data_IF_858740338435
#
_entry.id   IF_858740338435
#
_cell.length_a   1.000
_cell.length_b   1.000
_cell.length_c   1.000
_cell.angle_alpha   90.00
_cell.angle_beta   90.00
_cell.angle_gamma   90.00
#
_symmetry.space_group_name_H-M   'P 1'
#
loop_
_entity.id
_entity.type
_entity.pdbx_description
1 polymer ?
#
# COMPACT_ATOMS: atom_id res chain seq x y z
N UNK A 1 32.99 23.52 -13.41
CA UNK A 1 30.77 22.95 -13.41
C UNK A 1 30.90 21.49 -13.36
N UNK A 2 30.07 21.58 -12.01
CA UNK A 2 29.62 20.37 -11.99
C UNK A 2 28.44 19.40 -13.29
N UNK A 3 28.23 18.68 -13.60
CA UNK A 3 27.78 17.70 -14.69
C UNK A 3 26.15 18.12 -13.95
N UNK A 4 25.25 18.59 -14.84
CA UNK A 4 23.65 18.53 -14.22
C UNK A 4 22.94 17.20 -14.64
N UNK A 5 22.53 16.53 -13.32
CA UNK A 5 21.80 15.47 -13.57
C UNK A 5 20.56 15.40 -14.58
N UNK A 6 20.68 14.60 -15.56
CA UNK A 6 19.42 14.18 -16.01
C UNK A 6 18.30 13.39 -15.48
N UNK A 7 17.32 14.14 -15.37
CA UNK A 7 16.04 13.30 -14.75
C UNK A 7 14.83 13.66 -15.02
N UNK A 8 13.90 12.69 -15.53
CA UNK A 8 12.70 12.70 -16.55
C UNK A 8 11.50 12.37 -15.31
N UNK A 9 10.13 13.09 -15.94
CA UNK A 9 9.08 12.67 -15.42
C UNK A 9 8.02 11.82 -16.41
N UNK A 10 7.29 11.35 -16.43
CA UNK A 10 6.18 11.02 -17.13
C UNK A 10 5.59 11.98 -17.88
N UNK A 11 5.58 12.93 -17.96
CA UNK A 11 4.55 14.18 -18.91
C UNK A 11 6.22 13.85 -19.68
N UNK A 12 7.58 13.46 -19.27
CA UNK A 12 8.73 13.52 -20.75
C UNK A 12 9.02 12.32 -21.63
N UNK A 13 8.08 11.43 -21.10
CA UNK A 13 7.83 9.95 -21.62
C UNK A 13 6.70 9.40 -22.07
N UNK A 14 7.05 8.59 -23.18
CA UNK A 14 6.10 7.92 -23.54
C UNK A 14 6.22 6.34 -23.75
N UNK A 15 5.53 4.91 -23.48
CA UNK A 15 5.91 4.36 -23.54
C UNK A 15 6.04 3.42 -25.42
N UNK A 16 7.18 2.73 -25.54
CA UNK A 16 7.38 2.56 -27.27
C UNK A 16 6.45 1.37 -27.45
N UNK A 17 5.91 1.76 -28.33
CA UNK A 17 4.81 0.77 -29.04
C UNK A 17 5.69 -0.66 -29.13
N UNK A 18 4.68 -1.61 -29.07
CA UNK A 18 5.72 -2.62 -29.77
C UNK A 18 4.69 -3.77 -29.77
N UNK A 19 4.81 -4.88 -31.04
CA UNK A 19 4.13 -5.90 -31.70
C UNK A 19 3.51 -6.60 -30.63
N UNK A 20 1.96 -6.90 -30.57
CA UNK A 20 1.42 -7.97 -29.86
C UNK A 20 0.83 -8.79 -30.78
N UNK A 21 0.60 -9.91 -30.40
CA UNK A 21 -0.42 -11.12 -30.31
C UNK A 21 -1.47 -11.26 -29.54
N UNK A 22 -1.62 -10.39 -28.59
CA UNK A 22 -2.68 -10.72 -27.24
C UNK A 22 -3.79 -9.82 -27.10
N UNK A 23 -4.82 -10.06 -27.93
CA UNK A 23 -5.89 -9.39 -27.63
C UNK A 23 -6.50 -8.80 -26.47
N UNK A 24 -7.08 -7.66 -26.39
CA UNK A 24 -7.30 -7.12 -25.14
C UNK A 24 -8.09 -7.71 -24.09
N UNK A 25 -9.06 -8.43 -24.63
CA UNK A 25 -9.89 -9.70 -23.94
C UNK A 25 -9.26 -10.93 -23.26
N UNK A 26 -7.82 -11.38 -23.75
CA UNK A 26 -7.11 -11.88 -23.11
C UNK A 26 -5.92 -11.31 -22.20
N UNK A 27 -5.61 -10.15 -22.00
CA UNK A 27 -4.90 -9.92 -21.34
C UNK A 27 -4.89 -10.21 -19.64
N UNK A 28 -3.38 -10.59 -19.15
CA UNK A 28 -3.47 -11.15 -17.71
C UNK A 28 -2.96 -9.69 -17.22
N UNK A 29 -4.12 -9.19 -16.29
CA UNK A 29 -3.78 -8.29 -15.21
C UNK A 29 -3.01 -8.50 -13.98
N UNK A 30 -2.49 -9.31 -13.54
CA UNK A 30 -2.42 -10.00 -12.17
C UNK A 30 -0.62 -9.64 -12.39
N UNK A 31 -0.69 -8.95 -10.85
CA UNK A 31 0.45 -7.90 -10.36
C UNK A 31 0.90 -8.25 -9.08
N UNK A 32 2.09 -8.54 -8.87
CA UNK A 32 2.96 -9.24 -7.49
C UNK A 32 2.99 -7.88 -6.77
N UNK A 33 2.27 -7.72 -6.47
CA UNK A 33 2.67 -6.65 -5.32
C UNK A 33 3.74 -6.38 -4.05
N UNK A 34 3.37 -7.98 -3.42
CA UNK A 34 4.63 -8.37 -2.63
C UNK A 34 4.34 -9.82 -3.18
N UNK A 35 5.76 -10.52 -2.60
CA UNK A 35 6.01 -12.27 -2.71
C UNK A 35 4.55 -13.00 -1.78
N UNK A 36 3.64 -12.30 -1.07
CA UNK A 36 2.64 -13.01 -0.65
C UNK A 36 0.90 -12.58 -1.06
N UNK A 37 1.19 -11.16 -1.95
CA UNK A 37 0.10 -10.24 -2.20
C UNK A 37 0.40 -9.88 -3.71
N UNK A 38 -0.38 -10.80 -4.16
CA UNK A 38 -0.66 -10.75 -5.75
C UNK A 38 -2.46 -10.49 -5.92
N UNK A 39 -2.07 -9.44 -7.05
CA UNK A 39 -3.99 -8.62 -7.18
C UNK A 39 -4.18 -8.85 -8.75
N UNK A 40 -5.08 -9.66 -8.61
CA UNK A 40 -6.25 -9.23 -10.04
C UNK A 40 -5.98 -8.53 -11.16
N UNK A 41 -6.53 -7.22 -10.58
CA UNK A 41 -6.39 -6.01 -11.27
C UNK A 41 -5.25 -4.88 -10.26
N UNK A 42 -4.08 -4.19 -11.13
CA UNK A 42 -3.16 -3.62 -10.62
C UNK A 42 -3.26 -2.11 -9.67
N UNK A 43 -4.48 -1.93 -9.32
CA UNK A 43 -5.07 -0.78 -8.33
C UNK A 43 -4.77 -0.89 -7.48
N UNK A 44 -4.24 0.44 -6.33
CA UNK A 44 -4.28 0.60 -4.59
C UNK A 44 -5.59 1.70 -5.03
N UNK A 45 -6.23 1.50 -4.07
CA UNK A 45 -6.82 3.34 -3.29
C UNK A 45 -6.07 4.04 -2.56
N UNK A 46 -5.59 4.88 -2.51
CA UNK A 46 -5.17 5.84 -1.60
C UNK A 46 -5.27 5.52 -0.27
N UNK A 47 -4.73 6.30 0.37
CA UNK A 47 -4.37 6.38 1.96
C UNK A 47 -4.95 7.94 2.70
N UNK A 48 -6.23 8.17 1.13
CA UNK A 48 -6.67 9.86 2.35
C UNK A 48 -8.20 9.30 2.60
N UNK A 49 -8.24 10.29 3.61
CA UNK A 49 -9.69 10.80 4.06
C UNK A 49 -10.85 10.61 3.42
N UNK A 50 -10.41 11.30 2.40
CA UNK A 50 -11.45 11.33 1.73
C UNK A 50 -11.81 10.19 0.17
N UNK A 51 -11.12 8.88 0.54
CA UNK A 51 -10.57 8.26 -0.35
C UNK A 51 -11.02 6.44 0.50
N UNK A 52 -10.34 6.38 1.21
CA UNK A 52 -10.17 5.09 1.50
C UNK A 52 -10.61 4.94 2.92
N UNK A 53 -11.37 4.24 3.19
CA UNK A 53 -12.04 3.72 4.43
C UNK A 53 -12.35 2.01 3.88
N UNK A 54 -12.97 1.57 4.80
CA UNK A 54 -13.44 0.24 5.01
C UNK A 54 -14.22 -0.04 3.65
N UNK A 55 -15.62 0.98 3.27
CA UNK A 55 -16.57 0.59 2.23
C UNK A 55 -15.35 0.34 1.14
N UNK A 56 -14.59 1.38 0.88
CA UNK A 56 -13.78 1.73 -0.46
C UNK A 56 -13.25 0.47 -0.40
N UNK A 57 -12.06 0.17 0.21
CA UNK A 57 -11.34 -0.97 0.80
C UNK A 57 -11.47 -2.66 0.44
N UNK A 58 -13.38 -2.35 0.86
CA UNK A 58 -14.00 -3.77 0.58
C UNK A 58 -14.62 -3.56 -1.04
N UNK A 59 -14.99 -2.61 -1.33
CA UNK A 59 -15.05 -2.30 -3.15
C UNK A 59 -13.76 -2.74 -3.64
N UNK A 60 -12.45 -1.72 -3.12
CA UNK A 60 -11.19 -2.23 -4.06
C UNK A 60 -11.09 -4.05 -4.22
N UNK A 61 -10.92 -4.78 -2.59
CA UNK A 61 -10.56 -5.95 -2.77
C UNK A 61 -11.86 -7.02 -3.30
N UNK A 62 -12.62 -7.15 -3.76
CA UNK A 62 -13.70 -7.42 -4.60
C UNK A 62 -13.89 -7.35 -5.96
N UNK A 63 -12.94 -6.25 -6.02
CA UNK A 63 -13.07 -6.29 -7.73
C UNK A 63 -11.16 -6.29 -7.74
N UNK A 64 -10.57 -7.41 -7.26
CA UNK A 64 -9.47 -7.72 -7.30
C UNK A 64 -8.10 -6.88 -7.04
N UNK A 65 -8.23 -5.15 -6.75
CA UNK A 65 -7.18 -4.49 -6.26
C UNK A 65 -6.98 -4.51 -5.15
N UNK A 66 -6.44 -4.00 -3.72
CA UNK A 66 -6.65 -3.42 -2.64
C UNK A 66 -6.63 -2.01 -2.13
N UNK A 67 -7.61 -1.88 -1.34
CA UNK A 67 -7.84 -0.21 -0.30
C UNK A 67 -6.49 -0.39 0.67
N UNK A 68 -6.13 0.97 0.47
CA UNK A 68 -4.96 0.90 1.73
C UNK A 68 -5.79 2.27 2.67
N UNK A 69 -6.30 1.54 3.58
CA UNK A 69 -6.89 2.50 4.53
C UNK A 69 -6.25 3.83 5.85
N UNK A 70 -6.36 4.47 5.51
CA UNK A 70 -5.89 6.08 5.68
C UNK A 70 -5.51 5.78 7.13
N UNK A 71 -4.65 6.89 7.48
CA UNK A 71 -3.93 7.03 9.49
C UNK A 71 -4.98 8.54 9.70
N UNK A 72 -5.54 8.95 9.18
CA UNK A 72 -6.05 10.76 9.54
C UNK A 72 -7.33 10.14 10.58
N UNK A 73 -6.79 9.03 11.47
CA UNK A 73 -7.94 8.07 12.50
C UNK A 73 -6.93 7.91 13.61
N UNK A 74 -7.51 8.12 15.09
CA UNK A 74 -7.18 7.42 15.92
C UNK A 74 -7.06 5.80 16.00
N UNK A 75 -6.31 5.65 16.59
CA UNK A 75 -5.68 4.10 16.35
C UNK A 75 -7.03 3.13 16.69
N UNK A 76 -7.91 3.12 17.64
CA UNK A 76 -9.07 2.57 17.79
C UNK A 76 -10.05 2.62 16.68
N UNK A 77 -9.93 3.85 15.70
CA UNK A 77 -10.99 3.50 14.89
C UNK A 77 -10.44 3.50 13.43
N UNK A 78 -9.18 3.21 13.23
CA UNK A 78 -8.48 3.06 12.02
C UNK A 78 -8.53 1.24 12.16
N UNK A 79 -8.29 0.37 13.30
CA UNK A 79 -8.13 -0.79 13.53
C UNK A 79 -9.92 -1.18 13.23
N UNK A 80 -10.66 -0.50 13.88
CA UNK A 80 -11.98 -0.79 13.37
C UNK A 80 -12.00 -1.29 12.03
N UNK A 81 -11.92 -0.06 11.25
CA UNK A 81 -12.25 -0.10 9.82
C UNK A 81 -11.61 -1.26 9.66
N UNK A 82 -9.74 -1.50 9.80
CA UNK A 82 -9.31 -2.90 9.21
C UNK A 82 -10.41 -3.92 9.31
N UNK A 83 -10.62 -4.17 10.42
CA UNK A 83 -11.53 -5.15 11.19
C UNK A 83 -12.97 -5.09 10.54
N UNK A 84 -13.37 -4.54 10.19
CA UNK A 84 -14.73 -4.35 9.07
C UNK A 84 -14.46 -5.09 7.77
N UNK A 85 -13.32 -5.36 7.54
CA UNK A 85 -12.39 -5.51 5.96
C UNK A 85 -12.40 -7.23 6.12
N UNK A 86 -11.85 -7.39 7.22
CA UNK A 86 -10.95 -9.06 7.74
C UNK A 86 -12.29 -9.36 8.22
N UNK A 87 -13.65 -9.30 9.08
CA UNK A 87 -14.35 -10.01 8.58
C UNK A 87 -15.09 -10.75 7.57
N UNK A 88 -14.86 -9.70 6.09
CA UNK A 88 -15.55 -10.34 5.41
C UNK A 88 -14.78 -11.81 4.29
N UNK A 89 -13.30 -12.01 4.96
CA UNK A 89 -11.93 -12.57 4.84
C UNK A 89 -11.49 -11.68 3.41
N UNK A 90 -11.55 -10.47 3.56
CA UNK A 90 -11.07 -9.76 2.34
C UNK A 90 -9.28 -9.25 2.66
N UNK A 91 -8.48 -8.86 1.87
CA UNK A 91 -7.47 -8.29 1.73
C UNK A 91 -7.45 -6.75 2.18
N UNK A 92 -6.35 -6.02 3.22
CA UNK A 92 -6.60 -4.68 3.12
C UNK A 92 -5.26 -4.17 3.98
N UNK A 93 -4.93 -2.96 2.91
CA UNK A 93 -3.88 -2.68 3.74
C UNK A 93 -4.12 -1.32 4.72
N UNK A 94 -3.17 -0.75 5.25
CA UNK A 94 -3.23 0.84 5.82
C UNK A 94 -2.23 1.51 6.15
N UNK A 95 -2.40 2.45 6.16
CA UNK A 95 -1.16 3.57 6.17
C UNK A 95 -1.01 3.87 7.48
N UNK A 96 0.65 3.94 8.00
CA UNK A 96 0.91 4.68 9.36
C UNK A 96 2.09 5.75 9.01
N UNK A 97 2.37 6.55 9.64
CA UNK A 97 3.38 7.71 9.87
C UNK A 97 5.12 7.06 10.04
N UNK A 98 5.77 8.17 10.61
CA UNK A 98 7.16 7.97 11.28
C UNK A 98 7.27 8.74 12.32
N UNK A 99 6.19 9.19 13.06
CA UNK A 99 5.91 9.31 14.61
C UNK A 99 6.27 8.07 15.21
N UNK A 100 6.92 8.48 17.14
CA UNK A 100 7.01 7.47 17.91
C UNK A 100 5.89 6.72 17.98
N UNK A 101 4.67 6.62 17.83
CA UNK A 101 3.12 6.42 17.94
C UNK A 101 3.07 5.51 17.15
N UNK A 102 3.46 5.46 15.82
CA UNK A 102 3.10 4.89 14.56
C UNK A 102 3.62 3.09 14.87
N UNK A 103 4.28 3.38 15.57
CA UNK A 103 5.34 1.57 15.80
C UNK A 103 4.07 0.92 16.70
N UNK A 104 3.79 1.60 17.61
CA UNK A 104 2.18 1.18 18.30
C UNK A 104 1.05 0.70 17.35
N UNK A 105 0.81 1.95 16.81
CA UNK A 105 -0.47 1.65 14.90
C UNK A 105 0.34 0.33 14.28
N UNK A 106 1.27 0.18 14.04
CA UNK A 106 1.59 -0.64 13.01
C UNK A 106 1.55 -2.17 14.19
N UNK A 107 1.87 -2.17 15.34
CA UNK A 107 1.35 -3.32 16.05
C UNK A 107 0.14 -3.92 16.50
N UNK A 108 -0.67 -2.30 16.22
CA UNK A 108 -2.54 -2.65 16.30
C UNK A 108 -2.96 -3.08 15.04
N UNK A 109 -2.49 -2.76 13.93
CA UNK A 109 -3.24 -2.65 12.80
C UNK A 109 -2.47 -4.39 12.39
N UNK A 110 -1.40 -4.80 12.51
CA UNK A 110 -0.74 -6.23 12.58
C UNK A 110 -1.62 -6.91 13.87
N UNK A 111 -2.12 -7.20 14.51
CA UNK A 111 -2.95 -8.03 15.42
C UNK A 111 -4.42 -7.94 14.85
N UNK A 112 -4.83 -6.81 14.42
CA UNK A 112 -5.68 -6.86 13.68
C UNK A 112 -5.99 -7.41 12.08
N UNK A 113 -4.88 -7.98 11.93
CA UNK A 113 -5.13 -8.81 10.61
C UNK A 113 -4.81 -8.19 9.32
N UNK A 114 -4.23 -7.15 9.43
CA UNK A 114 -3.81 -5.99 8.01
C UNK A 114 -3.08 -6.95 7.26
N UNK A 115 -3.26 -6.78 6.03
CA UNK A 115 -2.17 -7.62 4.98
C UNK A 115 -1.21 -7.08 4.50
N UNK A 116 -1.34 -5.73 4.20
CA UNK A 116 -0.16 -4.63 3.68
C UNK A 116 0.11 -3.11 4.76
N UNK A 117 1.07 -3.36 5.56
CA UNK A 117 1.47 -1.88 5.83
C UNK A 117 1.97 -0.50 4.78
N UNK A 118 1.80 0.14 4.88
CA UNK A 118 2.59 1.39 3.92
C UNK A 118 2.89 2.90 4.54
N UNK A 119 4.02 3.16 4.65
CA UNK A 119 4.24 4.16 5.35
C UNK A 119 4.37 5.31 4.49
N UNK A 120 3.08 5.88 5.18
CA UNK A 120 3.08 7.12 3.85
C UNK A 120 3.60 8.43 4.98
N UNK A 121 4.18 8.98 3.81
CA UNK A 121 5.11 10.25 4.06
C UNK A 121 5.51 11.18 2.67
N UNK A 122 5.52 12.08 2.69
CA UNK A 122 5.62 13.11 1.53
C UNK A 122 7.51 12.90 0.88
N UNK A 123 8.11 11.87 1.64
CA UNK A 123 9.23 12.11 1.31
C UNK A 123 10.11 10.56 1.20
N UNK A 124 9.31 8.89 0.78
CA UNK A 124 9.86 7.96 1.51
C UNK A 124 11.42 8.07 1.66
N UNK A 125 12.37 8.24 0.65
CA UNK A 125 13.93 8.42 1.02
C UNK A 125 14.01 9.08 1.95
N UNK A 126 14.14 9.13 3.26
CA UNK A 126 14.54 10.00 3.92
C UNK A 126 14.60 8.93 6.04
N UNK A 127 15.41 9.55 6.24
CA UNK A 127 15.99 8.75 7.46
C UNK A 127 14.96 7.71 8.45
N UNK A 128 13.86 9.09 8.60
CA UNK A 128 12.61 8.48 9.39
C UNK A 128 12.06 6.98 8.61
N UNK A 129 11.60 7.61 7.80
CA UNK A 129 10.99 6.04 7.07
C UNK A 129 12.33 4.85 7.07
N UNK A 130 13.54 4.57 6.86
CA UNK A 130 14.37 3.57 6.62
C UNK A 130 14.47 3.42 8.33
N UNK A 131 14.19 4.23 9.41
CA UNK A 131 14.07 3.75 10.82
C UNK A 131 12.96 3.29 11.03
N UNK A 132 11.58 3.92 10.68
CA UNK A 132 10.26 3.50 11.04
C UNK A 132 10.30 1.52 10.72
N UNK A 133 10.63 1.77 8.94
CA UNK A 133 10.94 0.42 7.89
C UNK A 133 11.28 -0.58 8.85
N UNK A 134 12.14 -0.24 9.55
CA UNK A 134 13.58 -1.45 9.69
C UNK A 134 12.90 -2.28 11.27
N UNK A 135 12.17 -1.01 11.89
CA UNK A 135 11.49 -1.21 13.36
C UNK A 135 10.04 -2.36 12.92
N UNK A 136 9.46 -1.90 11.94
CA UNK A 136 8.20 -2.49 12.06
C UNK A 136 8.40 -3.73 11.14
N UNK A 137 9.51 -4.29 10.58
CA UNK A 137 9.93 -5.46 9.98
C UNK A 137 10.43 -6.52 11.12
N UNK A 138 10.85 -5.77 12.06
CA UNK A 138 11.49 -7.00 13.42
C UNK A 138 9.68 -7.13 13.91
N UNK A 139 8.68 -6.46 13.86
CA UNK A 139 7.42 -6.67 14.52
C UNK A 139 6.79 -7.41 13.77
N UNK A 140 6.90 -7.71 12.38
CA UNK A 140 5.79 -8.56 11.06
C UNK A 140 6.26 -9.49 10.87
N UNK A 141 7.16 -10.48 12.34
CA UNK A 141 7.33 -11.58 11.87
C UNK A 141 6.49 -12.50 11.39
N UNK A 142 6.31 -12.90 9.66
CA UNK A 142 5.50 -14.03 8.68
C UNK A 142 3.99 -13.54 8.44
N UNK A 143 3.64 -12.20 8.51
CA UNK A 143 2.15 -12.09 7.62
C UNK A 143 2.19 -10.44 7.17
N UNK A 144 2.95 -9.43 7.14
CA UNK A 144 2.54 -8.46 6.96
C UNK A 144 4.05 -7.67 6.65
N UNK A 145 3.48 -7.20 5.29
CA UNK A 145 4.58 -6.87 4.50
C UNK A 145 4.52 -5.36 4.79
N UNK A 146 5.86 -4.89 4.85
CA UNK A 146 5.69 -3.14 5.20
C UNK A 146 6.72 -2.87 3.72
N UNK A 147 5.82 -1.77 3.02
CA UNK A 147 6.15 -1.62 1.70
C UNK A 147 6.27 -0.03 1.65
N UNK A 148 7.05 0.46 1.29
CA UNK A 148 7.06 2.69 1.13
C UNK A 148 6.24 2.15 -0.43
N UNK A 149 5.40 2.85 -0.40
CA UNK A 149 5.00 3.61 -1.89
C UNK A 149 5.54 5.18 -2.34
#
# INVERSE_FOLDING_TARGET
MGRIKEALTFDDVLLLPRYSSVLPSEVNLNSSLTKSIVLKVPFLSSAMDTVTESKMAIAMSRNGGLGIIHRNLDLKAQSKEVNKVKKLNLKVGAAIGTNNDDLERARSLINNGVDLLVIDTAHGHSKKVLNILSKVKRISSRKSICEEI
#
